data_IF_307378838207
#
_entry.id   IF_307378838207
#
_cell.length_a   1.000
_cell.length_b   1.000
_cell.length_c   1.000
_cell.angle_alpha   90.00
_cell.angle_beta   90.00
_cell.angle_gamma   90.00
#
_symmetry.space_group_name_H-M   'P 1'
#
loop_
_entity.id
_entity.type
_entity.pdbx_description
1 polymer ?
#
# COMPACT_ATOMS: atom_id res chain seq x y z
N UNK A 1 -9.70 -11.34 11.47
CA UNK A 1 -8.63 -11.93 11.15
C UNK A 1 -7.51 -11.41 10.46
N UNK A 2 -7.98 -11.22 9.09
CA UNK A 2 -7.19 -10.32 7.87
C UNK A 2 -6.84 -8.96 8.63
N UNK A 3 -7.77 -8.44 9.10
CA UNK A 3 -8.13 -6.84 9.68
C UNK A 3 -6.71 -6.84 10.81
N UNK A 4 -6.20 -7.85 11.80
CA UNK A 4 -5.88 -7.80 12.61
C UNK A 4 -4.40 -8.04 12.01
N UNK A 5 -4.08 -9.08 11.40
CA UNK A 5 -3.28 -9.15 10.62
C UNK A 5 -2.54 -7.81 9.80
N UNK A 6 -3.30 -7.21 8.80
CA UNK A 6 -2.89 -6.38 9.02
C UNK A 6 -2.50 -4.85 9.36
N UNK A 7 -3.46 -5.10 10.84
CA UNK A 7 -3.04 -4.17 12.16
C UNK A 7 -1.92 -4.29 12.32
N UNK A 8 -1.43 -5.85 13.01
CA UNK A 8 -0.07 -6.29 13.70
C UNK A 8 1.37 -5.65 12.38
N UNK A 9 1.23 -5.97 10.97
CA UNK A 9 2.07 -5.03 9.98
C UNK A 9 2.43 -3.91 9.64
N UNK A 10 0.96 -3.19 9.87
CA UNK A 10 1.20 -1.51 10.47
C UNK A 10 1.79 -1.52 11.53
N UNK A 11 1.73 -2.11 12.92
CA UNK A 11 2.73 -1.40 14.35
C UNK A 11 3.87 -2.14 13.62
N UNK A 12 4.00 -2.90 12.98
CA UNK A 12 5.38 -3.61 13.29
C UNK A 12 6.25 -2.37 12.22
N UNK A 13 6.05 -2.00 11.16
CA UNK A 13 6.25 -1.19 10.15
C UNK A 13 6.45 0.20 11.15
N UNK A 14 5.22 0.85 11.54
CA UNK A 14 5.83 1.93 12.44
C UNK A 14 6.70 1.76 13.31
N UNK A 15 6.59 1.08 14.35
CA UNK A 15 7.69 0.79 15.27
C UNK A 15 9.58 0.86 14.57
N UNK A 16 9.39 -0.13 13.18
CA UNK A 16 10.80 -0.24 12.86
C UNK A 16 11.60 0.71 11.88
N UNK A 17 10.51 1.01 10.84
CA UNK A 17 10.75 2.06 9.70
C UNK A 17 10.41 3.12 9.83
N UNK A 18 9.46 3.59 10.60
CA UNK A 18 9.45 5.36 11.00
C UNK A 18 10.80 5.79 11.64
N UNK A 19 11.36 6.94 11.05
CA UNK A 19 12.27 8.40 11.36
C UNK A 19 11.89 9.81 11.19
N UNK A 20 12.23 10.37 11.99
CA UNK A 20 12.07 11.77 12.33
C UNK A 20 11.04 11.99 11.01
N UNK A 21 11.60 12.03 9.69
CA UNK A 21 11.24 13.20 8.20
C UNK A 21 10.03 12.03 7.37
N UNK A 22 9.55 10.77 8.39
CA UNK A 22 8.91 9.64 7.10
C UNK A 22 9.57 8.27 7.52
N UNK A 23 9.49 7.26 6.41
CA UNK A 23 9.69 5.90 6.54
C UNK A 23 10.95 5.51 5.85
N UNK A 24 11.38 4.12 5.65
CA UNK A 24 12.84 3.67 5.46
C UNK A 24 12.80 2.44 5.72
N UNK A 25 13.21 1.85 4.37
CA UNK A 25 13.78 0.18 4.54
C UNK A 25 14.12 -0.13 5.61
N UNK A 26 14.08 -1.17 6.50
CA UNK A 26 15.90 -1.97 6.72
C UNK A 26 16.62 -2.98 5.73
N UNK A 27 17.79 -2.20 5.77
CA UNK A 27 18.75 -3.57 5.80
C UNK A 27 18.65 -4.97 5.78
N UNK A 28 18.17 -5.04 6.74
CA UNK A 28 18.30 -6.47 7.88
C UNK A 28 17.10 -6.65 8.41
N UNK A 29 16.01 -7.28 8.34
CA UNK A 29 15.03 -7.35 9.17
C UNK A 29 15.00 -8.00 10.19
N UNK A 30 16.19 -8.99 10.16
CA UNK A 30 16.71 -9.70 11.75
C UNK A 30 17.78 -8.90 12.52
N UNK A 31 18.16 -7.32 12.11
CA UNK A 31 18.87 -6.45 12.80
C UNK A 31 17.66 -4.75 12.88
N UNK A 32 16.39 -4.86 13.01
CA UNK A 32 16.52 -3.64 12.47
C UNK A 32 16.57 -2.04 13.29
N UNK A 33 17.72 -2.73 14.14
CA UNK A 33 18.60 -1.05 14.71
C UNK A 33 19.36 -1.42 14.19
N UNK A 34 19.68 -1.76 12.95
CA UNK A 34 21.27 -1.49 12.45
C UNK A 34 21.46 -1.44 10.60
N UNK A 35 21.36 -0.45 10.56
CA UNK A 35 21.15 0.01 8.71
C UNK A 35 19.85 0.27 8.33
N UNK A 36 19.70 1.03 7.68
CA UNK A 36 18.54 1.68 6.86
C UNK A 36 18.89 2.08 5.74
N UNK A 37 17.41 2.13 4.80
CA UNK A 37 18.13 2.77 3.71
C UNK A 37 17.43 4.40 3.38
N UNK A 38 18.25 5.15 2.94
CA UNK A 38 18.04 6.53 3.09
C UNK A 38 17.22 6.71 2.20
N UNK A 39 16.16 6.28 1.81
CA UNK A 39 15.32 6.10 0.84
C UNK A 39 13.46 5.79 1.18
N UNK A 40 12.52 7.06 1.16
CA UNK A 40 11.19 6.89 1.52
C UNK A 40 11.01 5.98 -0.25
N UNK A 41 10.66 4.51 -0.61
CA UNK A 41 10.22 3.85 -1.72
C UNK A 41 8.52 4.32 -1.92
N UNK A 42 8.65 5.14 -3.15
CA UNK A 42 7.30 5.38 -3.38
C UNK A 42 5.81 3.93 -3.60
N UNK A 43 6.40 3.50 -3.43
CA UNK A 43 5.46 2.02 -3.37
C UNK A 43 4.59 1.68 -1.99
N UNK A 44 6.00 2.37 -1.04
CA UNK A 44 5.32 2.60 0.36
C UNK A 44 4.14 2.91 0.55
N UNK A 45 3.82 4.22 -0.01
CA UNK A 45 2.32 5.28 0.06
C UNK A 45 1.47 4.40 -1.23
N UNK A 46 1.86 4.50 -2.29
CA UNK A 46 1.16 4.05 -3.59
C UNK A 46 0.28 2.79 -3.11
N UNK A 47 0.90 1.79 -2.69
CA UNK A 47 0.61 0.61 -2.34
C UNK A 47 0.48 0.06 -0.76
N UNK A 48 1.49 -0.06 -0.08
CA UNK A 48 1.83 -0.76 1.15
C UNK A 48 0.63 0.05 1.81
N UNK A 49 0.37 1.73 2.49
CA UNK A 49 -0.49 2.09 2.81
C UNK A 49 -1.58 2.67 2.67
N UNK A 50 -1.79 2.34 1.07
CA UNK A 50 -3.01 1.84 0.34
C UNK A 50 -3.87 0.74 0.83
N UNK A 51 -3.29 -0.14 0.40
CA UNK A 51 -3.99 -1.74 0.85
C UNK A 51 -4.05 -1.82 2.52
N UNK A 52 -3.54 -1.24 3.54
CA UNK A 52 -3.65 -0.74 4.91
C UNK A 52 -5.07 0.06 4.78
N UNK A 53 -5.25 0.83 4.17
CA UNK A 53 -6.02 1.82 4.42
C UNK A 53 -7.49 0.87 3.47
N UNK A 54 -7.60 0.59 2.49
CA UNK A 54 -8.40 -0.32 2.29
C UNK A 54 -9.24 -1.40 3.05
N UNK A 55 -7.95 -2.37 3.70
CA UNK A 55 -8.71 -3.14 4.55
C UNK A 55 -9.70 -2.89 6.01
N UNK A 56 -9.24 -1.36 5.88
CA UNK A 56 -10.19 -0.64 6.89
C UNK A 56 -11.44 0.38 6.34
N UNK A 57 -11.37 0.14 5.22
CA UNK A 57 -12.53 1.22 4.48
C UNK A 57 -13.47 0.07 3.20
N UNK A 58 -14.23 0.26 3.55
CA UNK A 58 -15.57 0.21 2.23
C UNK A 58 -15.79 0.55 0.93
N UNK A 59 -14.52 1.71 0.79
CA UNK A 59 -14.61 2.80 -0.63
C UNK A 59 -14.49 2.49 -1.42
N UNK A 60 -14.35 1.48 -1.85
CA UNK A 60 -13.89 0.96 -3.57
C UNK A 60 -14.94 -0.33 -3.68
N UNK A 61 -15.77 -0.88 -4.30
CA UNK A 61 -16.18 -1.50 -4.75
C UNK A 61 -15.53 -2.05 -5.86
N UNK A 62 -14.95 -3.86 -5.28
CA UNK A 62 -14.18 -4.61 -6.30
C UNK A 62 -14.66 -5.18 -7.48
N UNK A 63 -15.58 -5.24 -7.46
CA UNK A 63 -16.66 -5.61 -8.78
C UNK A 63 -16.56 -4.38 -9.61
N UNK A 64 -16.35 -3.20 -9.72
CA UNK A 64 -16.36 -2.03 -10.19
C UNK A 64 -14.66 -1.58 -10.84
N UNK A 65 -13.58 -1.99 -10.25
CA UNK A 65 -12.94 -1.59 -10.15
C UNK A 65 -11.49 -2.64 -9.85
N UNK A 66 -10.64 -2.74 -10.46
CA UNK A 66 -9.24 -3.73 -10.47
C UNK A 66 -7.65 -2.95 -10.48
N UNK A 67 -7.07 -3.30 -9.96
CA UNK A 67 -5.99 -2.69 -9.38
C UNK A 67 -4.80 -3.39 -10.23
N UNK A 68 -3.70 -2.16 -10.86
CA UNK A 68 -2.87 -2.88 -11.31
C UNK A 68 -2.12 -3.16 -10.49
N UNK A 69 -0.40 -3.40 -10.90
CA UNK A 69 0.69 -3.73 -9.90
C UNK A 69 1.46 -2.91 -9.50
N UNK A 70 0.82 -1.85 -9.31
CA UNK A 70 1.25 -0.85 -8.70
C UNK A 70 -0.27 0.05 -8.25
N UNK A 71 -0.66 -0.55 -7.31
CA UNK A 71 -2.16 -0.22 -6.86
C UNK A 71 -3.22 1.01 -6.96
N UNK A 72 -2.99 1.25 -8.88
CA UNK A 72 -3.39 2.62 -9.29
C UNK A 72 -4.83 1.40 -9.71
N UNK A 73 -5.90 2.25 -9.24
CA UNK A 73 -7.26 1.81 -9.33
C UNK A 73 -7.96 2.12 -10.97
N UNK A 74 -7.80 0.59 -11.75
CA UNK A 74 -8.63 1.22 -12.66
C UNK A 74 -10.10 0.47 -13.03
N UNK A 75 -11.25 1.49 -13.90
CA UNK A 75 -12.66 1.42 -14.11
C UNK A 75 -12.47 -0.35 -14.75
N UNK A 76 -12.95 -1.52 -14.38
CA UNK A 76 -13.47 -2.50 -15.28
C UNK A 76 -14.35 -2.16 -16.27
N UNK A 77 -13.80 -2.45 -17.78
CA UNK A 77 -14.20 -1.98 -18.71
C UNK A 77 -15.34 -3.15 -18.96
N UNK A 78 -16.54 -2.86 -18.94
CA UNK A 78 -17.94 -3.45 -19.54
C UNK A 78 -17.66 -2.96 -21.02
N UNK A 79 -18.20 -3.97 -21.95
CA UNK A 79 -18.31 -3.61 -23.33
C UNK A 79 -19.69 -2.71 -23.72
N UNK A 80 -20.18 -1.98 -23.17
CA UNK A 80 -21.25 -1.16 -22.68
C UNK A 80 -20.83 0.20 -22.73
N UNK A 81 -19.60 0.50 -22.24
CA UNK A 81 -18.82 1.32 -21.97
C UNK A 81 -18.08 2.35 -22.94
N UNK A 82 -18.18 3.20 -23.78
CA UNK A 82 -17.83 3.84 -24.84
C UNK A 82 -16.76 4.20 -24.26
N UNK A 83 -15.56 4.25 -25.00
CA UNK A 83 -14.53 4.50 -24.95
C UNK A 83 -14.11 6.06 -24.81
N UNK A 84 -13.33 6.50 -23.65
CA UNK A 84 -13.67 8.03 -24.18
C UNK A 84 -12.98 8.68 -25.06
N UNK A 85 -13.84 9.35 -25.65
CA UNK A 85 -13.18 10.08 -26.99
C UNK A 85 -12.25 11.17 -26.62
N UNK A 86 -11.16 10.82 -27.52
CA UNK A 86 -9.74 11.72 -27.13
C UNK A 86 -10.16 13.34 -27.73
#
# INVERSE_FOLDING_TARGET
MYRDWVWDAIEAIDKYCRVEAGFTGLDNVYNPYQGRDDVQQSFFLAETLKYAYLTFSDKIPLDRWVFNTEAHPLPIMDGSHPLPTQ
#
